data_IF_948293963913
#
_entry.id   IF_948293963913
#
_cell.length_a   1.000
_cell.length_b   1.000
_cell.length_c   1.000
_cell.angle_alpha   90.00
_cell.angle_beta   90.00
_cell.angle_gamma   90.00
#
_symmetry.space_group_name_H-M   'P 1'
#
loop_
_entity.id
_entity.type
_entity.pdbx_description
1 polymer ?
#
# COMPACT_ATOMS: atom_id res chain seq x y z
N UNK A 1 36.25 -0.53 34.92
CA UNK A 1 35.34 -1.82 34.22
C UNK A 1 34.67 -0.68 33.18
N UNK A 2 34.98 -0.27 32.16
CA UNK A 2 34.71 -1.07 31.09
C UNK A 2 33.56 -1.52 30.76
N UNK A 3 32.49 -0.53 29.68
CA UNK A 3 31.64 -0.87 28.44
C UNK A 3 31.38 -2.35 28.62
N UNK A 4 29.95 -2.11 28.61
CA UNK A 4 28.74 -3.30 28.55
C UNK A 4 27.22 -2.77 28.08
N UNK A 5 27.19 -1.90 27.86
CA UNK A 5 25.88 -0.75 27.31
C UNK A 5 25.78 -0.77 25.73
N UNK A 6 26.56 -0.92 24.85
CA UNK A 6 27.13 -0.18 23.72
C UNK A 6 25.98 -1.75 22.64
N UNK A 7 25.42 -2.61 23.00
CA UNK A 7 25.29 -3.59 21.66
C UNK A 7 23.87 -3.87 21.56
N UNK A 8 22.83 -3.34 22.78
CA UNK A 8 21.42 -4.02 22.63
C UNK A 8 20.59 -2.74 21.51
N UNK A 9 21.18 -1.33 21.86
CA UNK A 9 20.44 -0.77 20.77
C UNK A 9 20.67 -1.34 18.94
N UNK A 10 21.41 -1.58 18.56
CA UNK A 10 21.53 -1.72 17.64
C UNK A 10 20.87 -2.83 16.82
N UNK A 11 20.67 -3.77 17.53
CA UNK A 11 20.33 -5.35 16.83
C UNK A 11 18.68 -5.13 16.15
N UNK A 12 17.84 -4.11 17.08
CA UNK A 12 16.28 -4.20 16.90
C UNK A 12 15.83 -3.83 15.82
N UNK A 13 17.02 -2.51 14.45
CA UNK A 13 16.93 -2.14 13.58
C UNK A 13 16.83 -2.92 12.43
N UNK A 14 17.60 -3.97 12.39
CA UNK A 14 17.98 -4.81 11.20
C UNK A 14 17.26 -6.43 11.36
N UNK A 15 16.74 -6.71 11.89
CA UNK A 15 16.01 -7.57 12.06
C UNK A 15 14.57 -7.92 11.27
N UNK A 16 13.91 -6.48 11.72
CA UNK A 16 12.70 -6.20 10.80
C UNK A 16 12.75 -6.00 8.88
N UNK A 17 13.86 -6.76 8.54
CA UNK A 17 14.55 -5.59 6.89
C UNK A 17 14.43 -7.21 5.86
N UNK A 18 14.17 -8.07 6.39
CA UNK A 18 13.63 -9.60 5.40
C UNK A 18 12.36 -10.27 5.04
N UNK A 19 11.73 -9.86 6.09
CA UNK A 19 10.94 -10.81 6.20
C UNK A 19 9.45 -9.91 5.44
N UNK A 20 9.94 -8.23 5.36
CA UNK A 20 8.65 -7.01 5.34
C UNK A 20 8.37 -7.46 3.75
N UNK A 21 9.13 -7.43 2.80
CA UNK A 21 8.75 -7.69 1.03
C UNK A 21 7.50 -8.35 0.62
N UNK A 22 7.56 -9.92 1.00
CA UNK A 22 6.49 -10.79 0.99
C UNK A 22 4.73 -10.43 1.14
N UNK A 23 5.46 -9.71 2.63
CA UNK A 23 3.76 -9.18 3.14
C UNK A 23 3.04 -8.01 2.34
N UNK A 24 3.86 -6.87 1.57
CA UNK A 24 3.63 -5.69 1.09
C UNK A 24 3.05 -6.22 -0.20
N UNK A 25 3.67 -7.38 -1.15
CA UNK A 25 3.03 -7.83 -2.02
C UNK A 25 1.49 -8.65 -2.33
N UNK A 26 1.07 -9.56 -1.01
CA UNK A 26 0.26 -9.90 -0.49
C UNK A 26 -0.93 -9.23 -0.43
N UNK A 27 -0.13 -7.75 0.23
CA UNK A 27 -1.69 -6.81 0.70
C UNK A 27 -1.81 -5.98 -0.79
N UNK A 28 -1.39 -6.01 -1.31
CA UNK A 28 -1.90 -5.03 -2.97
C UNK A 28 -2.80 -6.36 -3.82
N UNK A 29 -2.22 -7.52 -3.40
CA UNK A 29 -2.96 -8.44 -4.79
C UNK A 29 -4.24 -9.15 -3.43
N UNK A 30 -3.98 -8.63 -2.17
CA UNK A 30 -6.06 -8.75 -1.81
C UNK A 30 -6.14 -7.35 -1.58
N UNK A 31 -5.85 -6.12 -1.58
CA UNK A 31 -7.18 -5.14 -1.98
C UNK A 31 -7.73 -5.14 -2.75
N UNK A 32 -6.69 -5.47 -4.27
CA UNK A 32 -7.51 -5.30 -5.52
C UNK A 32 -8.22 -6.69 -5.80
N UNK A 33 -8.20 -7.89 -4.45
CA UNK A 33 -8.67 -8.73 -4.78
C UNK A 33 -10.41 -8.58 -4.09
N UNK A 34 -10.46 -7.49 -2.79
CA UNK A 34 -11.62 -6.59 -2.41
C UNK A 34 -12.20 -5.93 -3.69
N UNK A 35 -11.51 -5.29 -4.12
CA UNK A 35 -11.62 -4.27 -5.41
C UNK A 35 -12.79 -4.75 -6.34
N UNK A 36 -11.80 -5.90 -7.01
CA UNK A 36 -12.82 -6.72 -7.68
C UNK A 36 -13.92 -7.15 -7.52
N UNK A 37 -14.47 -7.59 -6.43
CA UNK A 37 -15.67 -8.33 -5.25
C UNK A 37 -16.20 -7.15 -5.00
N UNK A 38 -15.95 -5.63 -5.11
CA UNK A 38 -16.79 -4.95 -5.22
C UNK A 38 -16.74 -4.67 -3.72
N UNK A 39 -16.02 -5.01 -2.63
CA UNK A 39 -15.74 -4.36 -1.72
C UNK A 39 -14.82 -3.68 -1.10
N UNK A 40 -15.18 -2.12 -1.30
CA UNK A 40 -14.46 -0.77 -1.32
C UNK A 40 -14.52 -0.80 -0.55
N UNK A 41 -14.97 -0.78 0.54
CA UNK A 41 -14.48 -0.34 1.99
C UNK A 41 -13.33 -1.08 2.44
N UNK A 42 -13.05 -2.53 2.23
CA UNK A 42 -12.05 -3.51 2.73
C UNK A 42 -11.13 -3.03 1.84
N UNK A 43 -11.29 -2.54 0.59
CA UNK A 43 -9.99 -2.62 -0.16
C UNK A 43 -9.56 -1.41 0.13
N UNK A 44 -10.19 0.07 0.19
CA UNK A 44 -9.71 0.84 0.89
C UNK A 44 -9.20 0.70 2.49
N UNK A 45 -9.25 -0.14 3.10
CA UNK A 45 -8.04 -0.44 4.33
C UNK A 45 -7.09 -0.87 3.99
N UNK A 46 -7.22 -2.12 3.43
CA UNK A 46 -6.13 -2.78 2.97
C UNK A 46 -4.95 -1.69 1.85
N UNK A 47 -5.88 -1.24 0.97
CA UNK A 47 -4.88 -0.72 0.16
C UNK A 47 -4.10 0.98 1.15
N UNK A 48 -4.53 1.19 2.12
CA UNK A 48 -4.05 2.31 2.91
C UNK A 48 -2.94 1.57 3.94
N UNK A 49 -2.99 0.41 4.23
CA UNK A 49 -1.92 -0.62 4.84
C UNK A 49 -0.52 -0.38 3.93
N UNK A 50 -0.96 -0.95 3.04
CA UNK A 50 -0.16 -0.87 1.89
C UNK A 50 0.58 0.36 1.16
N UNK A 51 0.02 1.50 1.24
CA UNK A 51 0.59 2.78 0.95
C UNK A 51 1.62 3.12 2.54
N UNK A 52 1.02 2.72 3.20
CA UNK A 52 1.65 3.09 4.45
C UNK A 52 3.62 2.76 4.28
N UNK A 53 3.84 1.45 4.20
CA UNK A 53 4.92 0.50 4.06
C UNK A 53 5.37 0.82 2.82
N UNK A 54 4.83 1.15 1.76
CA UNK A 54 5.23 1.06 0.15
C UNK A 54 4.03 2.13 -0.78
N UNK A 55 4.57 3.60 -0.44
CA UNK A 55 3.91 4.78 -1.32
C UNK A 55 4.15 3.72 -2.73
N UNK A 56 2.79 4.15 -3.72
CA UNK A 56 3.02 3.87 -4.86
C UNK A 56 1.69 4.32 -5.54
N UNK A 57 2.08 5.17 -6.62
CA UNK A 57 1.10 5.94 -7.59
C UNK A 57 -0.21 5.06 -7.82
N UNK A 58 -0.29 3.87 -8.00
CA UNK A 58 -1.16 2.96 -8.54
C UNK A 58 -1.86 2.27 -7.32
N UNK A 59 -1.51 2.46 -5.92
CA UNK A 59 -1.74 1.99 -4.66
C UNK A 59 -2.89 3.23 -4.47
N UNK A 60 -2.04 4.27 -4.65
CA UNK A 60 -2.68 5.72 -3.90
C UNK A 60 -4.46 6.22 -4.63
N UNK A 61 -3.78 5.31 -6.61
CA UNK A 61 -4.87 5.89 -6.80
C UNK A 61 -5.79 4.84 -6.76
N UNK A 62 -6.10 3.96 -6.35
CA UNK A 62 -6.73 2.54 -6.19
C UNK A 62 -7.43 2.79 -4.49
N UNK A 63 -6.91 3.69 -4.06
CA UNK A 63 -7.01 4.02 -2.03
C UNK A 63 -8.24 4.78 -2.52
N UNK A 64 -7.72 5.39 -3.29
CA UNK A 64 -8.96 7.15 -3.95
C UNK A 64 -10.19 7.05 -5.00
N UNK A 65 -10.06 5.91 -5.46
CA UNK A 65 -11.52 5.15 -6.25
C UNK A 65 -11.96 4.32 -5.60
N UNK A 66 -11.26 3.44 -4.65
CA UNK A 66 -12.22 3.07 -3.70
C UNK A 66 -12.83 3.89 -2.79
N UNK A 67 -12.65 4.72 -2.35
CA UNK A 67 -13.01 5.81 -1.14
C UNK A 67 -14.07 6.91 -1.46
N UNK A 68 -14.03 6.87 -3.12
CA UNK A 68 -15.12 7.38 -3.76
C UNK A 68 -16.18 6.72 -4.08
N UNK A 69 -16.10 5.05 -4.16
CA UNK A 69 -17.10 4.40 -5.04
C UNK A 69 -17.79 4.37 -3.73
N UNK A 70 -17.71 4.89 -2.26
CA UNK A 70 -18.27 4.55 -1.06
C UNK A 70 -18.65 5.98 -0.48
N UNK A 71 -18.72 7.00 -1.41
CA UNK A 71 -18.95 8.25 -1.09
C UNK A 71 -17.95 8.78 -0.19
N UNK A 72 -16.46 9.08 0.06
CA UNK A 72 -15.74 9.31 0.64
C UNK A 72 -14.73 10.44 0.08
N UNK A 73 -15.68 11.59 -0.71
CA UNK A 73 -14.75 12.00 -2.44
C UNK A 73 -13.86 13.52 -1.32
N UNK A 74 -14.25 13.63 0.00
CA UNK A 74 -13.11 14.43 -0.02
C UNK A 74 -11.45 13.50 0.41
N UNK A 75 -11.52 12.64 0.81
CA UNK A 75 -10.37 11.66 0.95
C UNK A 75 -9.68 11.21 -0.08
N UNK A 76 -10.77 11.00 -0.77
CA UNK A 76 -10.26 10.30 -2.60
C UNK A 76 -9.34 11.18 -3.07
N UNK A 77 -10.07 12.80 -2.91
CA UNK A 77 -9.02 13.61 -3.69
C UNK A 77 -8.07 13.77 -2.80
N UNK A 78 -7.63 13.58 -1.93
CA UNK A 78 -6.49 13.53 -1.11
C UNK A 78 -5.04 12.32 -1.59
N UNK A 79 -6.36 11.23 -1.44
CA UNK A 79 -5.46 10.15 -2.04
C UNK A 79 -5.14 10.18 -3.75
N UNK A 80 -5.74 10.98 -4.68
CA UNK A 80 -5.75 10.94 -6.11
C UNK A 80 -3.97 12.30 -5.92
N UNK A 81 -4.65 12.82 -5.09
CA UNK A 81 -3.05 14.26 -4.97
C UNK A 81 -2.12 13.60 -5.00
N UNK A 82 -2.27 12.38 -4.27
CA UNK A 82 -0.89 11.81 -3.86
C UNK A 82 -0.25 10.74 -4.91
N UNK A 83 -1.05 10.11 -5.50
CA UNK A 83 -0.64 9.43 -6.47
C UNK A 83 -0.18 10.39 -7.81
N UNK A 84 -0.77 11.55 -7.94
CA UNK A 84 0.10 12.60 -8.77
C UNK A 84 1.33 13.24 -8.28
N UNK A 85 1.50 13.74 -7.12
CA UNK A 85 2.67 13.99 -6.87
C UNK A 85 3.97 12.61 -6.87
N UNK A 86 3.63 11.45 -6.89
CA UNK A 86 4.50 10.23 -7.24
C UNK A 86 4.47 9.89 -8.47
N UNK A 87 3.74 10.64 -9.38
CA UNK A 87 4.09 10.09 -11.11
C UNK A 87 2.63 10.91 -11.61
N UNK A 88 3.42 11.93 -12.09
CA UNK A 88 2.11 13.27 -12.35
C UNK A 88 1.88 12.69 -13.70
N UNK A 89 2.31 11.74 -14.52
CA UNK A 89 2.10 10.82 -15.70
C UNK A 89 1.50 9.57 -15.42
N UNK A 90 0.85 9.44 -13.95
CA UNK A 90 0.29 8.31 -13.61
C UNK A 90 -1.06 7.89 -14.30
N UNK A 91 -1.63 6.81 -15.23
CA UNK A 91 -1.97 6.33 -15.77
C UNK A 91 -3.34 4.86 -15.11
N UNK A 92 -4.44 4.90 -15.05
CA UNK A 92 -5.14 4.01 -14.21
C UNK A 92 -4.71 2.30 -15.31
N UNK A 93 -4.22 2.64 -16.55
CA UNK A 93 -3.71 1.90 -17.23
C UNK A 93 -2.23 1.19 -16.87
N UNK A 94 -1.59 1.91 -16.04
CA UNK A 94 -0.54 1.39 -15.33
C UNK A 94 -0.84 0.38 -13.79
N UNK A 95 -1.99 -0.02 -13.75
CA UNK A 95 -2.46 -0.68 -12.35
C UNK A 95 -2.29 -2.11 -13.30
N UNK A 96 -1.14 -3.33 -12.79
CA UNK A 96 -1.23 -4.40 -12.98
C UNK A 96 -2.28 -5.14 -12.10
N UNK A 97 -2.87 -5.72 -13.45
CA UNK A 97 -3.79 -6.96 -12.66
C UNK A 97 -3.15 -8.14 -12.44
N UNK A 98 -2.37 -8.06 -13.19
CA UNK A 98 -2.05 -9.95 -13.45
C UNK A 98 -1.90 -10.62 -11.78
N UNK A 99 -1.15 -9.79 -11.13
CA UNK A 99 -1.26 -10.61 -9.81
C UNK A 99 -2.54 -11.19 -9.43
N UNK A 100 -3.69 -11.22 -9.93
CA UNK A 100 -4.43 -11.71 -9.62
C UNK A 100 -5.10 -12.70 -10.42
N UNK A 101 -4.40 -13.34 -11.47
CA UNK A 101 -4.64 -14.65 -12.17
C UNK A 101 -3.63 -16.03 -11.30
N UNK A 102 -4.99 -16.46 -10.96
CA UNK A 102 -4.98 -18.19 -10.38
C UNK A 102 -4.37 -18.66 -11.28
N UNK A 103 -2.52 -19.24 -11.55
CA UNK A 103 -2.52 -20.42 -12.29
C UNK A 103 -3.43 -21.71 -11.85
#
# INVERSE_FOLDING_TARGET
>A
MRVLSGIIGLVIVTLFSTGVFAQTADLYKKALTYYVKGDYTRASEVFKEYVSEKPDAAAYYMLGYSLYKIGRHDEARKYFKQAYLIDPGFSPSKIDYSVLRRK
#
